data_IF_287032780007
#
_entry.id   IF_287032780007
#
_cell.length_a   1.000
_cell.length_b   1.000
_cell.length_c   1.000
_cell.angle_alpha   90.00
_cell.angle_beta   90.00
_cell.angle_gamma   90.00
#
_symmetry.space_group_name_H-M   'P 1'
#
loop_
_entity.id
_entity.type
_entity.pdbx_description
1 polymer ?
#
# COMPACT_ATOMS: atom_id res chain seq x y z
N UNK A 1 17.26 12.42 -1.54
CA UNK A 1 15.88 11.52 -0.67
C UNK A 1 15.99 10.44 -1.41
N UNK A 2 15.80 10.38 -2.53
CA UNK A 2 15.88 8.88 -3.12
C UNK A 2 16.11 7.41 -2.98
N UNK A 3 16.95 7.61 -2.55
CA UNK A 3 17.76 6.00 -2.02
C UNK A 3 17.19 5.17 -0.96
N UNK A 4 16.65 6.08 0.23
CA UNK A 4 15.85 5.58 1.10
C UNK A 4 14.51 4.71 0.59
N UNK A 5 13.95 5.21 -0.73
CA UNK A 5 12.94 4.76 -0.91
C UNK A 5 12.65 3.22 -1.05
N UNK A 6 13.78 2.71 -2.23
CA UNK A 6 14.26 1.54 -2.48
C UNK A 6 14.57 0.33 -0.83
N UNK A 7 15.42 1.16 -0.31
CA UNK A 7 16.11 0.19 0.64
C UNK A 7 15.23 -0.59 1.53
N UNK A 8 13.99 -0.18 2.00
CA UNK A 8 13.00 -0.61 2.49
C UNK A 8 12.27 -1.37 2.62
N UNK A 9 12.21 -1.45 0.89
CA UNK A 9 10.97 -2.39 0.06
C UNK A 9 11.97 -3.66 -0.05
N UNK A 10 13.54 -3.45 -0.17
CA UNK A 10 14.53 -4.53 -0.88
C UNK A 10 14.79 -4.97 0.49
N UNK A 11 14.91 -4.85 1.77
CA UNK A 11 15.11 -5.94 2.67
C UNK A 11 14.35 -6.92 3.13
N UNK A 12 15.12 -7.83 3.48
CA UNK A 12 14.58 -9.17 3.63
C UNK A 12 15.25 -9.30 5.03
N UNK A 13 14.73 -8.59 6.24
CA UNK A 13 14.88 -9.31 7.45
C UNK A 13 14.03 -10.30 7.65
N UNK A 14 14.57 -11.86 8.41
CA UNK A 14 14.12 -12.28 8.89
C UNK A 14 13.12 -12.51 9.77
N UNK A 15 11.89 -13.17 10.05
CA UNK A 15 10.83 -12.95 10.26
C UNK A 15 11.67 -13.65 12.36
N UNK A 16 11.98 -12.55 12.97
CA UNK A 16 11.92 -13.11 14.41
C UNK A 16 10.45 -13.25 15.35
N UNK A 17 9.92 -14.37 15.13
CA UNK A 17 8.78 -14.78 15.77
C UNK A 17 9.32 -14.22 17.37
N UNK A 18 8.85 -13.49 18.50
CA UNK A 18 8.28 -13.39 19.66
C UNK A 18 6.76 -13.64 19.65
N UNK A 19 6.39 -14.65 20.21
CA UNK A 19 5.01 -15.41 21.45
C UNK A 19 5.34 -14.16 22.88
N UNK A 20 3.89 -14.12 23.50
CA UNK A 20 3.63 -14.04 24.53
C UNK A 20 3.50 -12.08 25.70
N UNK A 21 2.63 -11.64 25.89
CA UNK A 21 1.51 -12.82 26.75
C UNK A 21 0.51 -11.65 27.03
N UNK A 22 -0.78 -12.07 26.95
CA UNK A 22 -1.79 -11.75 26.99
C UNK A 22 -1.72 -11.44 29.14
N UNK A 23 -2.78 -9.87 29.28
CA UNK A 23 -2.53 -9.63 30.60
C UNK A 23 -3.80 -9.09 30.71
N UNK A 24 -4.84 -9.48 31.56
CA UNK A 24 -5.86 -8.67 31.53
C UNK A 24 -6.00 -7.44 32.28
N UNK A 25 -7.16 -6.40 32.03
CA UNK A 25 -7.83 -5.56 32.31
C UNK A 25 -7.57 -4.98 34.12
N UNK A 26 -7.56 -3.38 33.98
CA UNK A 26 -7.93 -2.95 35.49
C UNK A 26 -8.38 -1.52 34.83
N UNK A 27 -9.32 -1.23 35.33
CA UNK A 27 -10.06 0.19 35.59
C UNK A 27 -9.23 0.97 36.47
N UNK A 28 -8.39 1.88 36.34
CA UNK A 28 -7.97 2.76 37.13
C UNK A 28 -8.15 4.22 36.61
N UNK A 29 -9.30 4.91 37.06
CA UNK A 29 -9.31 6.33 36.97
C UNK A 29 -8.04 7.30 37.44
N UNK A 30 -7.24 7.72 37.17
CA UNK A 30 -6.16 8.65 37.76
C UNK A 30 -6.38 10.08 38.01
N UNK A 31 -7.02 10.20 39.43
CA UNK A 31 -7.31 11.12 40.69
C UNK A 31 -6.19 11.50 41.49
N UNK A 32 -4.56 11.69 41.43
CA UNK A 32 -3.94 11.76 42.30
C UNK A 32 -2.86 12.05 42.01
N UNK A 33 -1.89 13.45 41.91
CA UNK A 33 -0.85 13.83 42.78
C UNK A 33 0.59 13.40 42.07
N UNK A 34 0.73 13.00 40.15
CA UNK A 34 2.22 13.17 40.33
C UNK A 34 1.96 14.30 39.34
N UNK A 35 3.17 15.48 39.33
CA UNK A 35 2.87 16.50 38.20
C UNK A 35 3.97 16.29 37.32
N UNK A 36 3.65 16.33 36.12
CA UNK A 36 4.02 16.07 34.60
C UNK A 36 4.57 14.61 34.51
N UNK A 37 5.19 13.92 35.03
CA UNK A 37 6.19 12.76 34.06
C UNK A 37 4.76 11.59 33.38
N UNK A 38 3.74 11.46 34.55
CA UNK A 38 2.76 10.11 33.79
C UNK A 38 1.72 11.26 32.81
N UNK A 39 2.11 12.78 32.54
CA UNK A 39 1.49 13.27 31.22
C UNK A 39 2.41 12.95 29.83
N UNK A 40 3.97 13.04 30.09
CA UNK A 40 4.40 12.74 28.88
C UNK A 40 4.52 10.86 28.58
N UNK A 41 4.67 10.23 29.45
CA UNK A 41 4.55 8.81 29.02
C UNK A 41 2.93 8.40 28.16
N UNK A 42 2.30 8.75 28.93
CA UNK A 42 0.57 9.04 28.36
C UNK A 42 0.94 9.89 26.51
N UNK A 43 0.95 10.95 26.46
CA UNK A 43 1.22 11.54 25.80
C UNK A 43 2.30 10.38 24.21
N UNK A 44 3.57 10.25 25.10
CA UNK A 44 4.28 9.49 24.43
C UNK A 44 3.14 8.31 23.79
N UNK A 45 2.72 7.13 24.17
CA UNK A 45 2.30 5.72 24.24
C UNK A 45 0.90 6.43 23.07
N UNK A 46 -0.11 7.55 23.20
CA UNK A 46 -0.98 7.98 22.44
C UNK A 46 -0.81 7.93 21.21
N UNK A 47 0.81 8.89 20.90
CA UNK A 47 1.78 9.20 19.76
C UNK A 47 2.11 7.85 19.23
N UNK A 48 2.27 6.65 19.42
CA UNK A 48 2.90 5.22 19.51
C UNK A 48 2.00 4.64 18.69
N UNK A 49 0.05 4.52 19.24
CA UNK A 49 -0.77 4.66 18.85
C UNK A 49 -1.55 5.12 17.66
N UNK A 50 -1.37 6.14 17.03
CA UNK A 50 -1.64 7.11 15.90
C UNK A 50 -1.02 6.68 15.31
N UNK A 51 0.61 6.51 15.01
CA UNK A 51 1.49 6.46 14.30
C UNK A 51 0.85 4.57 13.70
N UNK A 52 0.67 3.53 14.81
CA UNK A 52 0.34 2.36 14.03
C UNK A 52 -0.74 2.57 13.04
N UNK A 53 -1.84 2.67 14.07
CA UNK A 53 -3.05 3.30 13.08
C UNK A 53 -2.89 3.89 11.51
N UNK A 54 -1.67 4.92 11.82
CA UNK A 54 -1.67 5.58 10.67
C UNK A 54 -0.50 5.11 9.35
N UNK A 55 0.12 3.58 9.90
CA UNK A 55 0.18 2.71 9.25
C UNK A 55 -0.77 1.85 8.23
N UNK A 56 -1.50 1.33 9.61
CA UNK A 56 -2.64 0.62 8.82
C UNK A 56 -3.52 0.88 7.88
N UNK A 57 -4.20 2.31 8.13
CA UNK A 57 -4.81 2.89 7.09
C UNK A 57 -3.85 3.19 6.03
N UNK A 58 -2.67 3.31 5.65
CA UNK A 58 -1.43 3.42 4.70
C UNK A 58 -1.67 1.88 4.05
N UNK A 59 -1.60 1.09 4.80
CA UNK A 59 -1.35 -0.24 4.54
C UNK A 59 -2.93 -0.80 3.43
N UNK A 60 -3.68 -0.63 4.10
CA UNK A 60 -5.65 -0.80 3.87
C UNK A 60 -5.48 -0.15 2.13
N UNK A 61 -5.28 1.44 2.55
CA UNK A 61 -5.00 1.98 1.29
C UNK A 61 -4.67 1.32 -0.40
N UNK A 62 -3.43 1.05 0.23
CA UNK A 62 -2.39 0.12 -0.74
C UNK A 62 -2.56 -1.43 -1.24
N UNK A 63 -3.17 -1.84 -0.43
CA UNK A 63 -3.95 -2.87 -0.65
C UNK A 63 -5.40 -2.41 -1.90
N UNK A 64 -6.23 -1.65 -0.89
CA UNK A 64 -7.24 -1.19 -2.12
C UNK A 64 -6.94 -1.00 -3.59
N UNK A 65 -5.88 -0.38 -3.91
CA UNK A 65 -5.18 -0.08 -4.80
C UNK A 65 -4.83 -1.04 -5.60
N UNK A 66 -4.28 -2.36 -4.80
CA UNK A 66 -3.90 -3.90 -5.17
C UNK A 66 -5.03 -4.70 -5.95
N UNK A 67 -5.83 -4.58 -5.04
CA UNK A 67 -6.95 -5.17 -5.39
C UNK A 67 -7.90 -4.63 -6.64
N UNK A 68 -8.23 -3.59 -6.85
CA UNK A 68 -8.76 -2.76 -8.36
C UNK A 68 -7.37 -2.82 -9.15
N UNK A 69 -6.02 -3.00 -9.07
CA UNK A 69 -5.64 -3.05 -10.12
C UNK A 69 -5.09 -4.84 -10.47
N UNK A 70 -5.43 -5.56 -9.65
CA UNK A 70 -5.48 -6.72 -10.27
C UNK A 70 -6.79 -7.17 -11.01
N UNK A 71 -8.00 -7.06 -10.22
CA UNK A 71 -9.57 -6.83 -10.74
C UNK A 71 -9.25 -6.39 -12.51
N UNK A 72 -8.46 -4.99 -12.79
CA UNK A 72 -7.87 -4.43 -14.09
C UNK A 72 -7.22 -5.27 -14.95
N UNK A 73 -6.35 -6.15 -14.42
CA UNK A 73 -5.42 -6.81 -15.26
C UNK A 73 -5.63 -8.20 -15.20
N UNK A 74 -6.67 -8.44 -14.49
CA UNK A 74 -7.31 -9.98 -15.06
C UNK A 74 -8.25 -9.55 -15.83
N UNK A 75 -8.95 -8.62 -15.71
CA UNK A 75 -10.19 -8.54 -16.65
C UNK A 75 -9.59 -8.10 -17.96
N UNK A 76 -8.36 -7.38 -18.53
CA UNK A 76 -7.47 -7.36 -19.31
C UNK A 76 -7.17 -8.65 -20.07
N UNK A 77 -6.95 -9.78 -19.33
CA UNK A 77 -5.98 -10.75 -19.36
C UNK A 77 -6.98 -11.51 -20.19
N UNK A 78 -8.48 -11.51 -20.14
CA UNK A 78 -9.69 -12.14 -20.28
C UNK A 78 -10.08 -11.78 -22.02
N UNK A 79 -9.60 -10.70 -22.26
CA UNK A 79 -10.45 -9.97 -22.94
C UNK A 79 -9.07 -9.31 -24.32
N UNK A 80 -7.74 -10.00 -23.92
CA UNK A 80 -6.83 -9.89 -24.72
C UNK A 80 -6.49 -11.21 -25.84
N UNK A 81 -6.96 -11.92 -25.58
CA UNK A 81 -7.11 -12.95 -26.76
C UNK A 81 -7.86 -12.62 -27.92
N UNK A 82 -9.40 -11.67 -27.83
CA UNK A 82 -10.19 -11.62 -28.58
C UNK A 82 -9.92 -10.20 -29.37
N UNK A 83 -9.46 -9.15 -28.77
CA UNK A 83 -9.63 -8.05 -28.88
C UNK A 83 -8.01 -6.99 -29.31
N UNK A 84 -7.10 -8.37 -29.10
CA UNK A 84 -5.44 -7.40 -28.86
C UNK A 84 -5.33 -6.73 -27.78
N UNK A 85 -4.23 -6.07 -28.08
CA UNK A 85 -3.44 -5.81 -26.53
C UNK A 85 -4.48 -4.35 -26.47
N UNK A 86 -4.49 -2.93 -27.48
CA UNK A 86 -5.46 -1.57 -27.48
C UNK A 86 -7.05 -2.27 -27.07
N UNK A 87 -7.78 -3.34 -28.07
CA UNK A 87 -9.19 -3.11 -28.03
C UNK A 87 -9.47 -4.16 -26.55
N UNK A 88 -8.66 -4.73 -26.04
CA UNK A 88 -8.68 -5.41 -24.73
C UNK A 88 -8.52 -4.01 -23.38
N UNK A 89 -8.04 -3.23 -23.78
CA UNK A 89 -7.43 -2.05 -22.86
C UNK A 89 -8.99 -1.14 -23.14
N UNK A 90 -9.30 -1.04 -24.50
CA UNK A 90 -10.32 0.08 -24.28
C UNK A 90 -11.75 -0.67 -24.00
N UNK A 91 -11.82 -1.90 -24.21
CA UNK A 91 -12.68 -2.60 -23.49
C UNK A 91 -13.17 -2.71 -21.59
N UNK A 92 -12.01 -2.42 -21.28
CA UNK A 92 -11.71 -2.89 -19.61
C UNK A 92 -12.18 -1.13 -19.78
N UNK A 93 -11.85 -0.21 -20.23
CA UNK A 93 -11.53 1.42 -19.91
C UNK A 93 -13.30 1.75 -19.84
N UNK A 94 -13.75 1.25 -21.22
CA UNK A 94 -15.79 0.68 -21.07
C UNK A 94 -16.37 0.70 -19.89
N UNK A 95 -16.12 -1.02 -19.99
CA UNK A 95 -16.51 -1.64 -18.21
C UNK A 95 -16.15 -0.57 -17.39
N UNK A 96 -15.50 -0.42 -16.57
CA UNK A 96 -14.71 0.42 -15.54
C UNK A 96 -16.10 1.59 -15.35
N UNK A 97 -15.94 2.40 -16.87
CA UNK A 97 -16.69 3.67 -17.06
C UNK A 97 -18.30 3.05 -16.63
N UNK A 98 -18.84 1.93 -17.58
CA UNK A 98 -20.84 1.73 -17.16
C UNK A 98 -20.62 1.49 -15.37
N UNK A 99 -19.59 1.19 -14.56
CA UNK A 99 -19.70 1.31 -13.23
C UNK A 99 -19.01 2.15 -12.31
N UNK A 100 -18.71 3.32 -12.97
CA UNK A 100 -18.13 4.29 -11.98
C UNK A 100 -18.43 5.51 -13.08
N UNK A 101 -20.03 5.78 -12.56
CA UNK A 101 -20.11 7.11 -13.39
C UNK A 101 -19.56 8.51 -12.71
N UNK A 102 -20.30 9.06 -14.29
CA UNK A 102 -19.49 10.89 -13.87
C UNK A 102 -19.85 11.50 -13.04
N UNK A 103 -20.78 11.22 -12.22
CA UNK A 103 -20.91 11.79 -11.09
C UNK A 103 -20.10 11.58 -9.56
N UNK A 104 -19.61 10.31 -9.79
CA UNK A 104 -18.48 9.93 -9.16
C UNK A 104 -17.12 10.06 -9.12
N UNK A 105 -16.44 10.27 -10.60
CA UNK A 105 -15.65 10.34 -11.11
C UNK A 105 -15.87 10.91 -12.59
N UNK A 106 -14.84 12.30 -12.68
CA UNK A 106 -14.40 12.72 -14.35
C UNK A 106 -13.12 11.40 -14.81
N UNK A 107 -13.82 11.47 -16.24
CA UNK A 107 -13.03 10.88 -16.54
C UNK A 107 -11.34 10.83 -16.59
N UNK A 108 -10.72 12.10 -16.35
CA UNK A 108 -9.49 12.85 -15.91
C UNK A 108 -8.77 11.53 -14.78
N UNK A 109 -9.82 11.95 -13.48
CA UNK A 109 -9.98 11.66 -12.36
C UNK A 109 -9.82 9.56 -12.16
N UNK A 110 -10.80 9.13 -12.85
CA UNK A 110 -10.85 8.33 -12.89
C UNK A 110 -9.77 7.46 -13.61
N UNK A 111 -9.06 7.67 -14.92
CA UNK A 111 -7.97 7.07 -15.57
C UNK A 111 -6.73 7.41 -14.83
N UNK A 112 -6.67 8.57 -14.16
CA UNK A 112 -5.64 8.32 -13.12
C UNK A 112 -5.48 7.73 -11.84
N UNK A 113 -6.76 7.21 -11.44
CA UNK A 113 -7.09 6.23 -10.40
C UNK A 113 -6.71 4.46 -11.07
N UNK A 114 -7.06 4.29 -11.92
CA UNK A 114 -6.66 3.02 -12.77
C UNK A 114 -5.19 2.84 -12.85
N UNK A 115 -4.32 3.96 -13.52
CA UNK A 115 -3.13 3.92 -13.89
C UNK A 115 -2.44 3.62 -12.44
N UNK A 116 -3.02 4.52 -11.30
CA UNK A 116 -2.16 4.42 -9.93
C UNK A 116 -2.21 3.08 -9.75
N UNK A 117 -3.52 2.28 -9.65
CA UNK A 117 -3.83 0.92 -9.40
C UNK A 117 -2.99 -0.43 -10.14
N UNK A 118 -2.77 0.54 -11.40
CA UNK A 118 -1.65 -0.73 -12.40
C UNK A 118 -0.81 -0.41 -11.90
N UNK A 119 -0.19 0.24 -11.19
CA UNK A 119 1.49 0.76 -10.92
C UNK A 119 1.47 0.14 -9.91
N UNK A 120 0.65 -0.21 -8.58
CA UNK A 120 1.11 -0.45 -8.03
C UNK A 120 0.27 -2.11 -7.31
N UNK A 121 -0.12 -2.76 -8.17
CA UNK A 121 -0.60 -4.11 -8.75
C UNK A 121 0.58 -4.80 -9.30
N UNK A 122 1.56 -3.97 -10.40
CA UNK A 122 2.73 -4.49 -11.10
C UNK A 122 3.63 -4.20 -10.15
N UNK A 123 3.82 -3.41 -9.28
CA UNK A 123 4.98 -3.36 -8.44
C UNK A 123 4.76 -4.50 -7.15
N UNK A 124 3.90 -4.94 -6.21
CA UNK A 124 3.60 -5.65 -5.65
C UNK A 124 3.54 -7.27 -5.87
N UNK A 125 2.44 -7.47 -7.50
CA UNK A 125 2.59 -8.53 -7.79
C UNK A 125 3.66 -9.00 -8.32
N UNK A 126 5.02 -8.21 -7.93
CA UNK A 126 6.64 -8.45 -8.72
C UNK A 126 7.14 -8.65 -7.69
N UNK A 127 6.99 -7.98 -6.15
CA UNK A 127 8.34 -7.83 -5.39
C UNK A 127 7.13 -9.21 -4.12
N UNK A 128 6.45 -9.21 -4.29
CA UNK A 128 5.15 -9.95 -3.48
C UNK A 128 4.27 -9.27 -2.74
N UNK A 129 2.85 -9.48 -2.74
CA UNK A 129 1.74 -8.51 -1.89
C UNK A 129 2.51 -8.58 -0.65
N UNK A 130 3.44 -9.50 0.14
CA UNK A 130 3.39 -9.63 1.32
C UNK A 130 4.40 -8.09 1.60
N UNK A 131 4.72 -7.59 0.82
CA UNK A 131 6.17 -6.44 1.05
C UNK A 131 5.13 -5.76 1.55
N UNK A 132 3.61 -5.42 1.10
CA UNK A 132 2.47 -4.18 1.58
C UNK A 132 2.69 -4.11 3.56
N UNK A 133 2.62 -5.14 4.06
CA UNK A 133 2.51 -5.29 5.01
C UNK A 133 3.49 -4.80 5.72
N UNK A 134 4.77 -4.60 4.95
CA UNK A 134 6.34 -4.13 5.72
C UNK A 134 6.24 -2.51 5.58
N UNK A 135 5.19 -1.94 5.24
CA UNK A 135 5.33 -0.73 4.97
C UNK A 135 4.97 0.17 6.34
N UNK A 136 6.19 0.74 6.93
CA UNK A 136 5.79 1.51 8.34
C UNK A 136 5.98 2.92 8.21
N UNK A 137 6.92 3.46 7.36
CA UNK A 137 7.29 5.07 7.42
C UNK A 137 6.46 5.46 6.17
N UNK A 138 6.44 5.11 5.40
CA UNK A 138 5.62 5.80 4.14
C UNK A 138 4.40 5.95 3.30
N UNK A 139 4.06 7.58 3.74
CA UNK A 139 2.62 7.58 3.72
C UNK A 139 2.38 7.05 1.90
N UNK A 140 0.62 6.55 1.83
CA UNK A 140 0.30 5.87 0.73
C UNK A 140 0.45 6.73 -0.36
N UNK A 141 0.15 8.25 -0.23
CA UNK A 141 0.24 8.85 -2.05
C UNK A 141 2.21 9.13 -2.45
N UNK A 142 2.97 8.75 -1.46
CA UNK A 142 4.21 8.26 -2.15
C UNK A 142 4.19 7.48 -3.04
N UNK A 143 3.81 6.28 -2.43
CA UNK A 143 3.30 4.60 -3.43
C UNK A 143 3.03 5.38 -4.80
N UNK A 144 1.48 5.90 -4.32
CA UNK A 144 0.76 6.11 -5.44
C UNK A 144 1.30 7.06 -6.38
N UNK A 145 2.19 7.78 -5.73
CA UNK A 145 2.62 8.25 -7.27
C UNK A 145 3.73 7.91 -7.42
N UNK A 146 4.35 6.73 -7.35
CA UNK A 146 5.49 6.29 -8.51
C UNK A 146 5.19 6.51 -9.86
N UNK A 147 6.39 6.87 -10.43
CA UNK A 147 6.95 7.04 -11.44
C UNK A 147 7.17 5.39 -12.35
N UNK A 148 6.47 5.35 -13.79
CA UNK A 148 7.10 3.68 -14.42
C UNK A 148 8.38 3.54 -13.93
N UNK A 149 9.05 4.55 -14.56
CA UNK A 149 10.45 4.43 -14.31
C UNK A 149 11.09 4.23 -12.90
N UNK A 150 10.25 4.43 -11.40
CA UNK A 150 10.56 4.30 -10.30
C UNK A 150 10.15 2.67 -10.10
N UNK A 151 8.92 2.40 -10.80
CA UNK A 151 8.89 0.97 -10.76
C UNK A 151 9.97 -0.03 -11.12
N UNK A 152 10.01 0.38 -12.19
CA UNK A 152 10.77 -0.23 -13.49
C UNK A 152 12.81 -0.69 -12.35
N UNK A 153 12.72 0.61 -11.75
CA UNK A 153 14.34 0.70 -11.06
C UNK A 153 13.86 -0.42 -10.11
N UNK A 154 13.21 -0.58 -9.30
CA UNK A 154 13.24 -1.30 -7.99
C UNK A 154 12.63 -2.47 -9.02
N UNK A 155 12.22 -3.24 -10.11
CA UNK A 155 12.02 -4.31 -10.33
C UNK A 155 13.26 -5.28 -10.97
N UNK A 156 13.99 -4.11 -11.12
CA UNK A 156 15.80 -4.47 -11.67
C UNK A 156 16.07 -4.89 -10.79
N UNK A 157 16.00 -4.02 -9.13
CA UNK A 157 16.82 -3.76 -7.99
C UNK A 157 16.38 -6.05 -7.56
N UNK A 158 15.19 -5.52 -7.67
CA UNK A 158 14.72 -7.65 -7.22
C UNK A 158 15.35 -8.48 -8.06
N UNK A 159 15.48 -8.10 -9.32
CA UNK A 159 15.68 -9.62 -9.85
C UNK A 159 17.52 -9.41 -10.17
N UNK A 160 18.12 -8.27 -9.49
CA UNK A 160 19.59 -8.73 -9.82
C UNK A 160 20.08 -9.65 -8.26
N UNK A 161 19.11 -8.90 -7.23
CA UNK A 161 19.19 -9.55 -5.80
C UNK A 161 19.03 -11.17 -5.91
N UNK A 162 17.68 -11.75 -6.59
CA UNK A 162 17.57 -12.92 -6.87
C UNK A 162 18.69 -13.70 -7.93
N UNK A 163 19.76 -13.24 -8.21
CA UNK A 163 20.65 -13.65 -9.15
C UNK A 163 22.03 -14.04 -8.41
N UNK A 164 22.10 -13.05 -7.24
CA UNK A 164 23.45 -13.42 -6.09
C UNK A 164 23.12 -13.95 -4.61
#
# INVERSE_FOLDING_TARGET
MESRNIKELLTNIPDSGEVLGESNASDASPNTGAPSRKKFLYLSDMIDQAETKNEDATRNVINRYFDFGEALYLRYKELKPSGGKDGAKALVKEEVRKQIPETKFSDDALRKRMERAGKVYKLFNSIGRTKIARIRSFPARSILNLSDSNVDRVLAGVLRAERS
#
